data_IF_310693303362
#
_entry.id   IF_310693303362
#
_cell.length_a   1.000
_cell.length_b   1.000
_cell.length_c   1.000
_cell.angle_alpha   90.00
_cell.angle_beta   90.00
_cell.angle_gamma   90.00
#
_symmetry.space_group_name_H-M   'P 1'
#
loop_
_entity.id
_entity.type
_entity.pdbx_description
1 polymer ?
#
# COMPACT_ATOMS: atom_id res chain seq x y z
N UNK A 1 -13.72 28.86 1.32
CA UNK A 1 -14.48 28.06 2.42
C UNK A 1 -13.86 26.97 2.75
N UNK A 2 -12.68 26.48 3.90
CA UNK A 2 -12.42 25.55 4.13
C UNK A 2 -13.68 24.61 4.38
N UNK A 3 -13.85 23.51 4.19
CA UNK A 3 -15.19 22.19 4.67
C UNK A 3 -14.17 21.57 5.60
N UNK A 4 -15.04 22.01 6.72
CA UNK A 4 -14.18 21.37 8.11
C UNK A 4 -13.88 20.29 8.47
N UNK A 5 -12.96 19.93 9.03
CA UNK A 5 -12.83 18.84 9.26
C UNK A 5 -14.08 17.68 9.69
N UNK A 6 -15.01 16.99 9.43
CA UNK A 6 -15.97 16.24 9.81
C UNK A 6 -16.24 14.58 10.04
N UNK A 7 -14.91 14.30 10.09
CA UNK A 7 -14.40 12.75 10.08
C UNK A 7 -13.76 12.95 11.63
N UNK A 8 -14.37 12.71 12.66
CA UNK A 8 -13.10 12.35 14.11
C UNK A 8 -12.39 11.31 13.64
N UNK A 9 -12.77 10.46 13.46
CA UNK A 9 -12.12 9.02 13.38
C UNK A 9 -12.74 8.54 12.07
N UNK A 10 -11.94 7.55 11.59
CA UNK A 10 -12.32 6.73 10.18
C UNK A 10 -13.04 5.65 10.16
N UNK A 11 -14.52 6.00 9.39
CA UNK A 11 -15.71 4.78 9.64
C UNK A 11 -15.25 3.00 9.54
N UNK A 12 -14.94 2.58 10.80
CA UNK A 12 -14.30 1.28 10.59
C UNK A 12 -15.52 0.39 10.69
N UNK A 13 -16.71 0.55 10.51
CA UNK A 13 -17.84 -0.48 10.03
C UNK A 13 -18.93 0.46 8.72
N UNK A 14 -19.69 -0.24 8.08
CA UNK A 14 -20.57 0.20 7.16
C UNK A 14 -22.12 1.75 7.66
N UNK A 15 -22.27 1.26 8.80
CA UNK A 15 -23.12 1.96 9.76
C UNK A 15 -22.43 3.40 10.05
N UNK A 16 -21.10 3.47 10.33
CA UNK A 16 -20.64 4.44 10.93
C UNK A 16 -20.20 5.57 9.34
N UNK A 17 -19.61 4.44 8.60
CA UNK A 17 -19.96 5.22 7.21
C UNK A 17 -20.90 6.05 6.87
N UNK A 18 -21.96 5.36 6.95
CA UNK A 18 -23.46 6.00 5.99
C UNK A 18 -23.81 7.45 6.92
N UNK A 19 -23.49 6.70 8.19
CA UNK A 19 -23.81 8.18 9.04
C UNK A 19 -22.82 9.45 8.81
N UNK A 20 -21.49 9.16 8.83
CA UNK A 20 -20.58 10.28 8.52
C UNK A 20 -21.16 10.87 7.25
N UNK A 21 -21.05 9.97 5.80
CA UNK A 21 -21.81 10.58 4.18
C UNK A 21 -23.59 11.54 4.86
N UNK A 22 -24.56 10.73 5.05
CA UNK A 22 -25.55 11.68 5.85
C UNK A 22 -25.02 13.09 6.11
N UNK A 23 -24.12 13.50 7.39
CA UNK A 23 -23.64 14.11 8.02
C UNK A 23 -23.35 15.04 7.10
N UNK A 24 -22.20 14.91 6.34
CA UNK A 24 -21.41 15.41 5.10
C UNK A 24 -22.23 15.79 4.07
N UNK A 25 -23.39 15.32 3.66
CA UNK A 25 -24.42 15.35 2.41
C UNK A 25 -23.90 14.74 1.16
N UNK A 26 -23.45 13.72 1.41
CA UNK A 26 -22.66 12.65 0.69
C UNK A 26 -23.00 11.58 -0.10
N UNK A 27 -24.08 11.20 0.70
CA UNK A 27 -24.87 9.54 0.34
C UNK A 27 -24.88 9.36 -0.75
N UNK A 28 -25.64 10.37 -1.88
CA UNK A 28 -25.66 10.09 -2.90
C UNK A 28 -24.70 11.04 -4.08
N UNK A 29 -23.31 11.34 -3.28
CA UNK A 29 -22.67 11.85 -4.69
C UNK A 29 -21.41 10.48 -4.50
N UNK A 30 -20.28 11.31 -5.56
CA UNK A 30 -19.54 10.00 -5.81
C UNK A 30 -18.31 10.83 -6.34
N UNK A 31 -17.14 10.59 -6.32
CA UNK A 31 -15.81 11.45 -6.77
C UNK A 31 -15.92 12.03 -8.15
N UNK A 32 -16.77 11.72 -9.09
CA UNK A 32 -17.38 12.88 -9.82
C UNK A 32 -17.68 13.83 -9.88
N UNK A 33 -18.52 14.06 -8.40
CA UNK A 33 -18.86 15.76 -8.06
C UNK A 33 -17.99 16.26 -7.54
N UNK A 34 -16.59 15.70 -7.28
CA UNK A 34 -15.69 16.64 -6.76
C UNK A 34 -15.54 17.49 -7.65
N UNK A 35 -15.14 18.76 -7.55
CA UNK A 35 -14.73 19.77 -8.30
C UNK A 35 -13.30 19.78 -8.13
N UNK A 36 -12.61 19.59 -7.53
CA UNK A 36 -10.86 18.93 -6.99
C UNK A 36 -10.64 17.57 -6.17
N UNK A 37 -10.02 17.44 -6.75
CA UNK A 37 -9.64 15.69 -6.03
C UNK A 37 -8.27 16.49 -6.00
N UNK A 38 -8.06 16.17 -4.49
CA UNK A 38 -6.47 16.66 -3.78
C UNK A 38 -5.35 15.18 -4.26
N UNK A 39 -4.14 15.16 -4.74
CA UNK A 39 -2.90 14.55 -4.71
C UNK A 39 -3.38 13.47 -3.22
N UNK A 40 -3.10 12.19 -3.57
CA UNK A 40 -2.58 11.03 -2.31
C UNK A 40 -2.31 11.70 -1.23
N UNK A 41 -1.20 12.64 -1.11
CA UNK A 41 -0.76 13.07 0.51
C UNK A 41 -1.59 14.24 0.79
N UNK A 42 -2.40 14.96 -0.27
CA UNK A 42 -3.31 15.84 0.35
C UNK A 42 -4.93 15.49 0.55
N UNK A 43 -4.99 14.12 0.47
CA UNK A 43 -6.61 13.64 0.64
C UNK A 43 -7.46 14.81 1.34
N UNK A 44 -8.50 14.95 1.52
CA UNK A 44 -9.39 15.44 2.56
C UNK A 44 -10.26 14.42 2.79
N UNK A 45 -11.20 14.89 3.86
CA UNK A 45 -12.44 14.23 4.60
C UNK A 45 -13.65 13.50 3.20
N UNK A 46 -14.05 14.80 2.82
CA UNK A 46 -14.95 14.52 1.62
C UNK A 46 -14.15 13.80 0.61
N UNK A 47 -13.13 13.86 -0.45
CA UNK A 47 -12.40 12.49 -1.02
C UNK A 47 -12.19 11.24 -0.38
N UNK A 48 -11.77 10.70 0.99
CA UNK A 48 -11.97 10.09 1.55
C UNK A 48 -13.21 9.10 1.57
N UNK A 49 -14.38 10.13 2.05
CA UNK A 49 -15.63 9.27 2.32
C UNK A 49 -16.17 8.87 1.02
N UNK A 50 -16.08 9.72 -0.30
CA UNK A 50 -15.75 9.28 -1.59
C UNK A 50 -15.37 8.59 -2.18
N UNK A 51 -14.20 7.79 -1.66
CA UNK A 51 -13.93 6.57 -1.52
C UNK A 51 -14.49 5.59 -1.16
N UNK A 52 -15.66 5.36 -0.30
CA UNK A 52 -16.50 3.98 0.02
C UNK A 52 -15.62 3.56 0.72
N UNK A 53 -14.41 4.00 1.55
CA UNK A 53 -13.35 2.92 2.17
C UNK A 53 -13.90 3.06 3.75
N UNK A 54 -13.64 1.51 4.10
CA UNK A 54 -13.74 1.39 5.72
C UNK A 54 -12.55 0.86 6.36
N UNK A 55 -12.25 1.56 7.44
CA UNK A 55 -10.96 1.14 8.09
C UNK A 55 -11.40 0.38 9.30
N UNK A 56 -10.70 -0.78 9.51
CA UNK A 56 -11.02 -1.56 10.18
C UNK A 56 -9.51 -1.77 11.79
N UNK A 57 -9.80 -1.69 12.99
CA UNK A 57 -8.82 -1.75 13.53
C UNK A 57 -7.86 -2.14 13.13
N UNK A 58 -6.47 -2.21 13.27
CA UNK A 58 -5.27 -2.98 13.16
C UNK A 58 -5.28 -4.02 14.07
N UNK A 59 -5.21 -5.14 13.07
CA UNK A 59 -4.99 -6.48 13.59
C UNK A 59 -3.28 -6.70 13.58
N UNK A 60 -2.90 -7.26 15.06
CA UNK A 60 -1.78 -7.83 15.76
C UNK A 60 -1.51 -8.72 14.59
N UNK A 61 -0.05 -8.78 14.13
CA UNK A 61 0.21 -10.04 13.48
C UNK A 61 0.27 -11.40 13.71
N UNK A 62 0.29 -11.65 15.18
CA UNK A 62 0.28 -12.42 15.83
C UNK A 62 -0.84 -13.34 15.60
N UNK A 63 -2.09 -12.70 15.38
CA UNK A 63 -3.36 -13.14 15.06
C UNK A 63 -3.76 -13.62 13.63
N UNK A 64 -2.38 -13.55 12.45
CA UNK A 64 -2.58 -13.77 11.37
C UNK A 64 -2.63 -15.37 11.36
N UNK A 65 -4.07 -15.59 10.69
CA UNK A 65 -4.41 -17.08 10.11
C UNK A 65 -4.29 -17.16 8.66
N UNK A 66 -3.48 -17.73 8.08
CA UNK A 66 -3.57 -17.88 6.81
C UNK A 66 -4.93 -18.10 6.24
N UNK A 67 -5.57 -19.26 6.77
CA UNK A 67 -6.32 -19.95 6.34
C UNK A 67 -7.85 -19.02 6.36
N UNK A 68 -7.85 -17.65 7.23
CA UNK A 68 -8.91 -17.02 6.66
C UNK A 68 -8.62 -16.11 5.48
N UNK A 69 -7.86 -16.18 4.83
CA UNK A 69 -7.25 -15.81 3.62
C UNK A 69 -7.45 -17.04 2.43
N UNK A 70 -7.71 -18.25 2.78
CA UNK A 70 -7.91 -19.13 1.64
C UNK A 70 -6.35 -19.47 1.37
N UNK A 71 -5.30 -19.19 2.26
CA UNK A 71 -3.59 -19.47 1.77
C UNK A 71 -3.37 -20.55 2.60
N UNK A 72 -2.79 -22.04 1.74
CA UNK A 72 -1.90 -22.61 2.73
C UNK A 72 -0.43 -22.29 2.56
N UNK A 73 -0.03 -22.73 3.14
CA UNK A 73 1.50 -21.92 3.86
C UNK A 73 2.48 -23.20 3.17
N UNK A 74 1.97 -24.32 3.23
CA UNK A 74 3.02 -25.31 3.21
C UNK A 74 3.88 -25.46 2.53
N UNK A 75 3.87 -25.14 1.12
CA UNK A 75 4.80 -25.11 -0.17
C UNK A 75 6.16 -24.14 0.70
N UNK A 76 5.53 -23.29 0.77
CA UNK A 76 6.20 -21.85 1.21
C UNK A 76 7.46 -22.26 2.31
N UNK A 77 6.66 -22.71 2.92
CA UNK A 77 7.09 -23.36 4.48
C UNK A 77 8.51 -23.83 4.14
N UNK A 78 8.50 -24.89 3.57
CA UNK A 78 9.05 -25.85 2.51
C UNK A 78 10.38 -25.50 1.56
N UNK A 79 9.91 -24.77 0.84
CA UNK A 79 10.83 -23.85 0.02
C UNK A 79 11.75 -22.92 1.27
N UNK A 80 11.32 -22.47 1.61
CA UNK A 80 12.03 -21.33 2.56
C UNK A 80 12.48 -22.33 3.68
N UNK A 81 12.35 -23.31 4.26
CA UNK A 81 13.45 -24.65 5.06
C UNK A 81 14.53 -25.12 4.09
N UNK A 82 14.45 -25.26 2.82
CA UNK A 82 15.33 -25.85 1.71
C UNK A 82 16.44 -24.64 1.83
N UNK A 83 16.15 -23.57 1.77
CA UNK A 83 16.98 -22.55 0.80
C UNK A 83 18.23 -21.98 2.20
N UNK A 84 19.07 -22.64 2.12
CA UNK A 84 20.09 -22.29 2.46
C UNK A 84 20.69 -20.76 3.16
N UNK A 85 20.37 -19.82 1.84
CA UNK A 85 21.08 -18.70 1.61
C UNK A 85 19.82 -18.10 2.72
N UNK A 86 18.42 -18.45 2.96
CA UNK A 86 17.13 -17.85 3.35
C UNK A 86 17.68 -18.38 5.27
N UNK A 87 17.86 -19.23 5.15
CA UNK A 87 18.37 -20.12 6.34
C UNK A 87 19.46 -19.41 7.40
N UNK A 88 20.78 -18.94 6.42
CA UNK A 88 21.73 -18.53 6.90
C UNK A 88 21.43 -16.83 7.43
N UNK A 89 20.58 -16.72 6.32
CA UNK A 89 20.05 -14.89 6.66
C UNK A 89 19.36 -14.90 8.19
N UNK A 90 18.23 -15.85 8.06
CA UNK A 90 17.24 -16.02 9.49
C UNK A 90 18.12 -16.02 10.50
N UNK A 91 19.72 -17.10 10.72
CA UNK A 91 20.12 -17.33 11.54
C UNK A 91 21.40 -15.67 11.69
N UNK A 92 21.42 -15.02 10.86
CA UNK A 92 22.01 -13.23 11.45
C UNK A 92 20.94 -12.22 11.37
N UNK A 93 20.02 -12.40 11.15
CA UNK A 93 18.61 -11.40 11.98
C UNK A 93 19.14 -10.57 13.19
N UNK A 94 19.91 -9.51 13.61
CA UNK A 94 19.70 -9.04 14.78
C UNK A 94 21.09 -9.27 15.09
N UNK A 95 21.82 -9.81 14.40
CA UNK A 95 23.36 -10.04 14.64
C UNK A 95 24.08 -8.74 13.87
N UNK A 96 25.24 -8.08 13.80
CA UNK A 96 26.21 -7.46 12.86
C UNK A 96 27.00 -8.52 11.90
N UNK A 97 26.64 -9.58 11.52
CA UNK A 97 27.24 -10.02 10.26
C UNK A 97 26.67 -10.13 9.45
N UNK A 98 27.10 -9.59 7.85
CA UNK A 98 26.55 -9.80 6.52
C UNK A 98 26.92 -10.20 5.71
N UNK A 99 28.20 -11.52 6.10
CA UNK A 99 28.49 -12.47 5.41
C UNK A 99 28.46 -13.47 5.03
N UNK A 100 28.40 -13.56 3.54
CA UNK A 100 27.82 -15.56 3.36
C UNK A 100 26.30 -15.41 3.21
N UNK A 101 25.77 -14.08 2.98
CA UNK A 101 24.04 -14.29 3.04
C UNK A 101 23.53 -13.97 1.52
N UNK A 102 24.68 -14.72 0.33
CA UNK A 102 23.69 -14.39 -0.71
C UNK A 102 22.59 -13.42 -1.10
N UNK A 103 21.76 -14.18 -1.76
CA UNK A 103 20.77 -12.93 -2.27
C UNK A 103 20.18 -11.77 -1.31
N UNK A 104 20.39 -12.47 0.22
CA UNK A 104 20.05 -11.92 1.63
C UNK A 104 20.60 -11.06 1.61
N UNK A 105 21.59 -10.98 1.40
CA UNK A 105 22.69 -9.84 1.82
C UNK A 105 22.71 -8.44 2.33
N UNK A 106 21.83 -8.24 0.70
CA UNK A 106 21.50 -7.10 0.79
C UNK A 106 20.56 -5.98 1.55
N UNK A 107 19.09 -7.15 1.92
CA UNK A 107 17.79 -7.14 2.91
C UNK A 107 18.64 -7.16 4.13
N UNK A 108 19.74 -7.79 4.65
CA UNK A 108 20.42 -7.32 6.22
C UNK A 108 20.72 -6.33 6.21
N UNK A 109 21.54 -6.10 5.50
CA UNK A 109 22.17 -4.54 5.00
C UNK A 109 21.11 -3.24 5.57
N UNK A 110 19.75 -3.43 4.67
CA UNK A 110 19.03 -2.38 4.61
C UNK A 110 18.00 -2.62 5.86
N UNK A 111 17.74 -3.58 6.32
CA UNK A 111 17.33 -4.24 8.01
C UNK A 111 18.05 -3.65 9.15
N UNK A 112 19.43 -3.62 9.04
CA UNK A 112 20.01 -2.81 9.68
C UNK A 112 20.12 -1.65 9.78
N UNK A 113 20.28 -0.64 8.81
CA UNK A 113 19.85 0.87 8.27
C UNK A 113 18.44 1.06 9.32
N UNK A 114 17.94 0.40 9.10
CA UNK A 114 16.42 0.77 9.76
C UNK A 114 16.28 0.51 10.75
N UNK A 115 16.67 -0.45 11.93
CA UNK A 115 17.15 -0.89 13.24
C UNK A 115 18.22 0.50 13.52
N UNK A 116 19.25 0.95 12.88
CA UNK A 116 20.21 1.84 13.76
C UNK A 116 19.28 3.54 13.77
N UNK A 117 18.56 3.63 12.69
CA UNK A 117 17.61 5.00 12.55
C UNK A 117 16.86 5.12 13.44
N UNK A 118 15.92 3.64 14.09
CA UNK A 118 15.25 3.70 15.08
C UNK A 118 15.93 4.24 16.40
N UNK A 119 17.20 3.21 16.46
CA UNK A 119 17.69 3.76 17.75
C UNK A 119 18.77 5.20 18.06
N UNK A 120 18.75 5.41 16.66
CA UNK A 120 19.54 6.86 16.85
C UNK A 120 18.64 7.91 15.94
N UNK A 121 17.05 8.07 16.61
CA UNK A 121 16.26 9.21 15.98
C UNK A 121 16.49 10.65 15.82
N UNK A 122 17.30 11.08 17.25
CA UNK A 122 17.43 12.22 17.05
C UNK A 122 18.74 12.67 16.42
N UNK A 123 19.79 11.84 15.92
CA UNK A 123 20.87 12.32 15.17
C UNK A 123 20.45 12.30 13.80
N UNK A 124 20.98 13.39 12.98
CA UNK A 124 20.40 13.83 11.61
C UNK A 124 21.74 12.74 10.67
N UNK A 125 22.07 12.51 10.69
CA UNK A 125 23.11 11.70 10.32
C UNK A 125 22.86 9.94 10.30
N UNK A 126 22.45 9.99 11.24
CA UNK A 126 21.79 8.55 11.58
C UNK A 126 19.91 7.87 11.56
N UNK A 127 19.70 8.84 11.31
CA UNK A 127 17.88 9.02 11.78
C UNK A 127 17.76 8.52 10.19
N UNK A 128 16.54 7.29 9.86
CA UNK A 128 16.34 6.84 9.01
C UNK A 128 14.88 7.48 8.20
N UNK A 129 14.83 8.17 7.40
CA UNK A 129 13.59 8.09 6.87
C UNK A 129 12.52 7.11 6.16
N UNK A 130 11.63 6.80 5.49
CA UNK A 130 11.05 5.65 5.21
C UNK A 130 11.61 5.25 3.53
N UNK A 131 12.67 5.72 3.22
CA UNK A 131 13.27 5.13 2.13
C UNK A 131 14.49 3.72 2.68
N UNK A 132 15.06 3.36 4.01
CA UNK A 132 15.49 2.27 4.50
C UNK A 132 14.27 1.41 4.63
N UNK A 133 13.12 1.61 4.89
CA UNK A 133 11.57 0.59 5.44
C UNK A 133 11.88 0.31 4.07
N UNK A 134 11.68 1.03 3.11
CA UNK A 134 11.01 0.55 1.70
C UNK A 134 11.88 -0.20 1.09
N UNK A 135 13.37 0.05 1.20
CA UNK A 135 14.53 -0.75 0.21
C UNK A 135 14.32 -2.15 1.08
N UNK A 136 14.63 -2.13 2.41
CA UNK A 136 14.74 -3.42 3.12
C UNK A 136 13.56 -4.34 2.39
N UNK A 137 12.28 -3.35 3.09
CA UNK A 137 11.10 -4.55 2.36
C UNK A 137 11.28 -5.08 1.00
N UNK A 138 10.95 -4.43 0.10
CA UNK A 138 11.63 -4.36 -1.59
C UNK A 138 12.40 -5.66 -1.82
N UNK A 139 13.87 -5.69 -1.00
CA UNK A 139 14.59 -6.53 -1.16
C UNK A 139 15.04 -7.41 -0.68
N UNK A 140 13.88 -7.91 0.34
CA UNK A 140 13.18 -9.05 1.39
C UNK A 140 12.23 -9.36 0.00
N UNK A 141 11.50 -9.04 -0.25
CA UNK A 141 10.58 -9.65 -1.35
C UNK A 141 10.90 -9.87 -2.86
N UNK A 142 12.19 -9.02 -3.36
CA UNK A 142 13.10 -9.38 -4.43
C UNK A 142 13.75 -11.09 -4.06
N UNK A 143 14.63 -10.89 -3.00
CA UNK A 143 15.24 -12.14 -2.68
C UNK A 143 14.22 -13.45 -2.42
N UNK A 144 13.43 -13.59 -1.55
CA UNK A 144 12.30 -14.45 -1.45
C UNK A 144 11.86 -15.05 -3.43
N UNK A 145 11.47 -13.69 -4.49
CA UNK A 145 10.89 -14.17 -5.73
C UNK A 145 12.05 -15.13 -6.41
N UNK A 146 13.38 -15.20 -5.54
CA UNK A 146 14.66 -15.87 -6.33
C UNK A 146 14.79 -17.15 -5.82
N UNK A 147 14.00 -17.38 -5.17
CA UNK A 147 14.10 -19.03 -4.35
C UNK A 147 12.99 -19.79 -5.16
N UNK A 148 12.11 -19.81 -5.78
CA UNK A 148 10.85 -20.35 -6.68
C UNK A 148 12.07 -20.47 -8.47
N UNK A 149 11.96 -21.86 -8.89
CA UNK A 149 12.23 -21.92 -9.89
C UNK A 149 11.47 -21.10 -10.73
N UNK A 150 10.68 -20.52 -11.04
CA UNK A 150 9.24 -20.10 -11.89
C UNK A 150 8.65 -18.67 -10.98
N UNK A 151 8.81 -17.86 -11.62
CA UNK A 151 8.09 -16.98 -11.43
C UNK A 151 7.43 -15.69 -12.35
N UNK A 152 6.23 -15.50 -12.86
CA UNK A 152 5.82 -14.99 -13.51
C UNK A 152 5.52 -13.37 -13.08
N UNK A 153 6.05 -12.92 -12.08
CA UNK A 153 6.03 -11.95 -11.59
C UNK A 153 7.70 -11.22 -10.63
N UNK A 154 7.50 -9.97 -10.77
CA UNK A 154 8.96 -9.34 -9.70
C UNK A 154 8.32 -7.70 -9.13
N UNK A 155 8.78 -8.39 -8.29
CA UNK A 155 8.96 -7.12 -7.32
C UNK A 155 9.95 -6.16 -7.78
N UNK A 156 9.79 -4.36 -7.80
CA UNK A 156 10.49 -3.26 -8.16
C UNK A 156 9.96 -2.12 -7.35
N UNK A 157 10.86 -1.74 -7.32
CA UNK A 157 11.26 -0.57 -6.40
C UNK A 157 10.99 0.59 -7.18
N UNK A 158 10.82 0.72 -8.01
CA UNK A 158 10.26 1.91 -9.33
C UNK A 158 9.58 2.25 -8.42
N UNK A 159 9.03 4.02 -8.61
CA UNK A 159 7.81 4.49 -8.16
C UNK A 159 6.89 4.65 -9.78
N UNK A 160 5.75 4.52 -9.32
CA UNK A 160 4.84 4.15 -10.28
C UNK A 160 3.89 5.94 -10.10
N UNK A 161 3.15 6.47 -10.93
CA UNK A 161 2.21 7.58 -10.73
C UNK A 161 1.13 6.65 -10.85
N UNK A 162 0.35 6.25 -10.32
CA UNK A 162 -1.11 6.08 -10.44
C UNK A 162 -2.14 7.37 -11.04
N UNK A 163 -2.68 7.38 -11.53
CA UNK A 163 -4.05 8.53 -11.85
C UNK A 163 -5.02 7.85 -11.94
N UNK A 164 -5.68 8.34 -10.84
CA UNK A 164 -7.29 8.19 -10.73
C UNK A 164 -8.29 8.74 -11.75
N UNK A 165 -9.20 8.86 -12.48
CA UNK A 165 -9.59 9.31 -13.08
C UNK A 165 -11.33 9.35 -12.96
N UNK A 166 -12.09 10.84 -12.79
CA UNK A 166 -13.91 9.71 -12.65
C UNK A 166 -14.38 10.74 -13.03
N UNK A 167 -15.29 10.50 -14.33
CA UNK A 167 -16.41 10.52 -15.04
C UNK A 167 -15.78 11.02 -16.45
N UNK A 168 -16.39 11.57 -17.73
CA UNK A 168 -16.60 12.20 -18.73
C UNK A 168 -17.84 12.41 -18.82
N UNK A 169 -18.74 11.87 -18.39
CA UNK A 169 -20.04 12.44 -18.86
C UNK A 169 -20.32 13.71 -18.30
N UNK A 170 -20.60 14.81 -18.64
CA UNK A 170 -21.00 16.33 -18.04
C UNK A 170 -19.93 17.02 -18.00
N UNK A 171 -18.85 17.19 -19.23
CA UNK A 171 -17.79 17.80 -18.55
C UNK A 171 -18.30 18.94 -19.88
N UNK A 172 -18.22 20.40 -19.27
CA UNK A 172 -18.31 21.44 -20.41
C UNK A 172 -17.19 21.39 -21.29
N UNK A 173 -17.06 21.84 -22.94
CA UNK A 173 -16.16 22.07 -23.36
C UNK A 173 -14.85 22.61 -23.05
N UNK A 174 -13.49 22.18 -22.63
CA UNK A 174 -12.51 22.84 -21.89
C UNK A 174 -12.24 22.32 -21.03
N UNK A 175 -13.13 21.56 -20.19
CA UNK A 175 -13.16 21.07 -18.56
C UNK A 175 -12.61 19.35 -19.25
N UNK A 176 -11.57 19.24 -18.30
CA UNK A 176 -10.80 17.94 -17.54
C UNK A 176 -11.70 17.45 -16.79
N UNK A 177 -11.90 15.71 -17.05
CA UNK A 177 -12.36 15.18 -15.96
C UNK A 177 -11.70 15.10 -14.09
N UNK A 178 -12.14 15.12 -13.26
CA UNK A 178 -12.04 15.01 -11.84
C UNK A 178 -10.47 14.21 -11.77
N UNK A 179 -9.22 14.30 -11.24
CA UNK A 179 -8.50 13.36 -11.28
C UNK A 179 -7.27 13.82 -10.31
N UNK A 180 -6.69 12.50 -9.83
CA UNK A 180 -5.58 12.34 -9.06
C UNK A 180 -4.87 11.67 -8.93
N UNK A 181 -3.76 11.70 -8.57
CA UNK A 181 -3.01 11.24 -8.90
C UNK A 181 -2.13 10.58 -7.11
N UNK A 182 -1.81 9.34 -7.46
CA UNK A 182 -1.37 8.67 -5.96
C UNK A 182 0.33 8.21 -6.83
N UNK A 183 1.47 7.90 -5.53
CA UNK A 183 2.82 7.42 -6.16
C UNK A 183 3.22 6.06 -5.24
N UNK A 184 3.33 4.94 -5.91
CA UNK A 184 3.92 3.67 -4.90
C UNK A 184 4.96 4.04 -4.41
N UNK A 185 5.27 3.28 -3.37
CA UNK A 185 6.65 3.39 -3.39
C UNK A 185 7.38 1.75 -3.67
N UNK A 186 6.38 1.48 -4.33
CA UNK A 186 7.25 0.08 -5.48
C UNK A 186 5.98 -0.96 -5.46
N UNK A 187 5.83 -2.19 -6.52
CA UNK A 187 4.95 -2.74 -6.68
C UNK A 187 5.26 -4.16 -6.73
N UNK A 188 4.42 -5.27 -7.23
CA UNK A 188 4.49 -6.19 -7.78
C UNK A 188 3.94 -6.35 -9.31
N UNK A 189 4.63 -6.43 -10.59
CA UNK A 189 4.35 -6.50 -12.04
C UNK A 189 4.27 -8.00 -12.58
N UNK A 190 3.44 -8.20 -13.46
CA UNK A 190 3.83 -9.28 -14.44
C UNK A 190 4.77 -9.04 -15.47
N UNK A 191 5.41 -10.24 -15.43
CA UNK A 191 6.99 -9.94 -16.36
C UNK A 191 6.56 -9.47 -17.81
N UNK A 192 5.38 -10.52 -18.06
CA UNK A 192 4.83 -10.27 -19.59
C UNK A 192 4.18 -9.07 -20.04
N UNK A 193 3.38 -8.62 -19.28
CA UNK A 193 2.42 -7.67 -19.73
C UNK A 193 2.50 -6.49 -19.06
N UNK A 194 3.30 -6.30 -17.88
CA UNK A 194 4.03 -5.20 -17.13
C UNK A 194 2.37 -4.46 -16.50
N UNK A 195 1.46 -5.68 -16.10
CA UNK A 195 0.26 -5.37 -15.06
C UNK A 195 0.80 -5.63 -13.64
N UNK A 196 0.39 -4.38 -13.09
CA UNK A 196 0.54 -4.11 -11.15
C UNK A 196 0.13 -5.11 -11.10
N UNK A 197 0.26 -6.29 -9.71
CA UNK A 197 -0.61 -7.20 -9.19
C UNK A 197 -0.61 -6.34 -7.64
N UNK A 198 0.19 -6.15 -7.67
CA UNK A 198 0.41 -5.15 -5.77
C UNK A 198 1.18 -4.04 -5.63
N UNK A 199 0.52 -3.05 -4.88
CA UNK A 199 0.74 -1.85 -5.06
C UNK A 199 1.91 -1.61 -3.54
N UNK A 200 2.84 -1.37 -2.92
CA UNK A 200 3.27 -1.00 -2.09
C UNK A 200 3.69 0.33 -1.79
N UNK A 201 3.22 0.55 -0.28
CA UNK A 201 3.23 1.69 0.38
C UNK A 201 3.76 1.48 1.96
N UNK A 202 5.05 2.24 2.00
CA UNK A 202 5.92 1.75 3.08
C UNK A 202 5.71 3.34 4.31
N UNK A 203 5.24 3.31 5.24
CA UNK A 203 5.54 4.24 6.13
C UNK A 203 6.42 4.16 7.33
N UNK A 204 7.51 4.97 8.06
CA UNK A 204 8.42 5.32 8.70
C UNK A 204 7.96 4.19 9.83
N UNK A 205 7.00 4.24 10.41
CA UNK A 205 6.64 4.02 12.28
C UNK A 205 6.13 3.29 11.88
N UNK A 206 5.72 2.29 12.81
CA UNK A 206 4.11 1.21 13.09
C UNK A 206 3.50 2.03 13.25
N UNK A 207 2.12 0.93 12.58
CA UNK A 207 0.44 1.77 12.25
C UNK A 207 -0.01 2.18 13.51
N UNK A 208 0.11 1.70 14.85
CA UNK A 208 0.05 2.22 16.15
C UNK A 208 0.08 3.88 16.35
N UNK A 209 1.39 4.51 15.55
CA UNK A 209 1.84 5.51 15.78
C UNK A 209 1.72 6.52 14.63
N UNK A 210 1.38 6.14 13.42
CA UNK A 210 0.29 6.59 12.41
C UNK A 210 -0.96 7.21 12.64
N UNK A 211 -1.12 8.04 12.02
CA UNK A 211 -2.66 9.15 12.30
C UNK A 211 -3.22 8.99 10.95
N UNK A 212 -4.82 8.91 10.83
CA UNK A 212 -5.55 8.72 10.02
C UNK A 212 -5.50 8.96 8.78
N UNK A 213 -4.59 10.21 8.58
CA UNK A 213 -4.07 10.68 7.30
C UNK A 213 -2.98 9.80 6.34
N UNK A 214 -2.20 8.06 7.35
CA UNK A 214 -2.16 7.20 6.51
C UNK A 214 -2.87 6.64 5.61
N UNK A 215 -3.93 6.52 6.50
CA UNK A 215 -5.09 5.33 6.16
C UNK A 215 -5.59 5.89 4.78
N UNK A 216 -5.60 7.18 4.89
CA UNK A 216 -6.33 8.11 3.49
C UNK A 216 -5.75 8.09 2.94
N UNK A 217 -4.17 8.23 2.74
CA UNK A 217 -3.59 8.03 1.73
C UNK A 217 -3.17 6.65 0.84
N UNK A 218 -3.12 5.55 1.73
CA UNK A 218 -2.81 4.38 1.51
C UNK A 218 -4.70 4.00 0.30
N UNK A 219 -5.75 4.15 1.34
CA UNK A 219 -7.03 4.20 0.52
C UNK A 219 -7.10 4.67 -0.77
N UNK A 220 -6.25 6.21 -0.87
CA UNK A 220 -6.46 6.43 -2.34
C UNK A 220 -5.04 5.82 -3.14
N UNK A 221 -4.06 5.27 -2.58
CA UNK A 221 -3.20 4.53 -3.94
C UNK A 221 -4.31 3.40 -4.28
N UNK A 222 -5.39 2.56 -3.43
CA UNK A 222 -5.87 1.48 -3.83
C UNK A 222 -7.14 2.05 -5.15
N UNK A 223 -7.87 3.03 -4.45
CA UNK A 223 -8.46 3.84 -5.83
C UNK A 223 -7.78 4.59 -7.02
N UNK A 224 -7.00 4.48 -6.91
CA UNK A 224 -6.02 5.15 -7.98
C UNK A 224 -5.49 3.85 -8.66
N UNK A 225 -5.21 2.93 -8.45
CA UNK A 225 -4.42 1.97 -9.06
C UNK A 225 -5.98 1.21 -9.88
N UNK A 226 -6.97 0.89 -9.00
CA UNK A 226 -8.05 0.06 -9.52
C UNK A 226 -9.07 0.82 -10.53
N UNK A 227 -9.04 2.40 -10.55
CA UNK A 227 -9.43 3.41 -11.43
C UNK A 227 -8.23 3.52 -12.47
N UNK A 228 -7.53 3.07 -12.97
CA UNK A 228 -6.27 2.89 -13.68
C UNK A 228 -6.13 1.50 -14.52
N UNK A 229 -6.42 1.09 -13.70
CA UNK A 229 -6.63 -0.48 -14.33
C UNK A 229 -7.01 -1.18 -13.66
N UNK A 230 -8.67 -1.51 -13.89
CA UNK A 230 -9.95 -1.92 -13.79
C UNK A 230 -9.88 -3.34 -14.34
N UNK A 231 -10.42 -3.77 -13.25
CA UNK A 231 -10.45 -5.97 -13.55
C UNK A 231 -11.74 -5.47 -15.16
N UNK A 232 -10.80 -6.15 -15.63
CA UNK A 232 -11.78 -6.26 -16.89
C UNK A 232 -12.63 -7.33 -17.03
N UNK A 233 -13.45 -8.02 -15.90
CA UNK A 233 -14.49 -8.75 -16.16
C UNK A 233 -15.78 -7.85 -15.91
N UNK A 234 -16.03 -7.55 -17.01
CA UNK A 234 -17.26 -6.76 -17.16
C UNK A 234 -18.53 -7.85 -17.04
N UNK A 235 -18.36 -9.00 -16.36
CA UNK A 235 -19.92 -9.71 -16.01
C UNK A 235 -20.51 -9.32 -15.05
N UNK A 236 -20.50 -7.95 -14.21
CA UNK A 236 -20.85 -7.71 -13.56
C UNK A 236 -21.98 -6.44 -13.72
N UNK A 237 -21.74 -6.24 -14.98
CA UNK A 237 -22.84 -5.10 -16.09
C UNK A 237 -23.34 -5.02 -16.39
N UNK A 238 -24.33 -6.66 -16.30
CA UNK A 238 -25.69 -6.86 -16.93
C UNK A 238 -26.72 -6.68 -16.40
N UNK A 239 -26.76 -6.04 -15.02
CA UNK A 239 -27.86 -5.31 -14.27
C UNK A 239 -27.69 -3.84 -13.95
N UNK A 240 -28.25 -3.15 -15.21
CA UNK A 240 -28.92 -1.63 -15.04
C UNK A 240 -29.44 -1.36 -16.25
#
# INVERSE_FOLDING_TARGET
>A
MSLEKFIDDLPCNREQWVQYAKRAGLLHKSLRHCKKLQSESCVNDEQFMLFRTICPESIHPDYFNPADYGLDLTTASDTLAMSQGFQAYLNQVGTNNFRGLGEFGTTLVQQWEVLEGLRNGTDPLKCSDKTPVNSSLIKLLQALSLLPTTTTSEWRSTKIRLRGTFGNHNLRSGESPPQFVAITDGQLQDKQTGNIKSVIKCERYPRNMMGKAVDMQEAASVVAWASQYPDTDRSINEHQ
#
